data_IF_417974422914
#
_entry.id   IF_417974422914
#
_cell.length_a   1.000
_cell.length_b   1.000
_cell.length_c   1.000
_cell.angle_alpha   90.00
_cell.angle_beta   90.00
_cell.angle_gamma   90.00
#
_symmetry.space_group_name_H-M   'P 1'
#
loop_
_entity.id
_entity.type
_entity.pdbx_description
1 polymer ?
#
# COMPACT_ATOMS: atom_id res chain seq x y z
N UNK A 1 -6.61 -21.42 -6.70
CA UNK A 1 -7.05 -21.70 -5.27
C UNK A 1 -8.80 -21.69 -5.43
N UNK A 2 -9.09 -22.86 -5.37
CA UNK A 2 -10.55 -22.96 -4.85
C UNK A 2 -11.07 -23.32 -3.45
N UNK A 3 -11.93 -22.43 -3.33
CA UNK A 3 -12.66 -22.01 -1.60
C UNK A 3 -14.30 -23.09 -1.73
N UNK A 4 -14.84 -23.65 -0.82
CA UNK A 4 -15.87 -24.24 -0.67
C UNK A 4 -16.09 -24.07 0.75
N UNK A 5 -17.45 -23.55 1.19
CA UNK A 5 -18.09 -23.17 2.31
C UNK A 5 -19.00 -23.56 2.16
N UNK A 6 -19.53 -24.43 3.59
CA UNK A 6 -20.71 -25.31 3.76
C UNK A 6 -21.68 -24.47 5.13
N UNK A 7 -22.45 -23.67 5.17
CA UNK A 7 -22.95 -22.63 5.82
C UNK A 7 -24.77 -23.14 6.07
N UNK A 8 -25.70 -24.23 6.95
CA UNK A 8 -26.87 -24.45 6.94
C UNK A 8 -27.16 -22.69 7.34
N UNK A 9 -28.55 -22.63 6.69
CA UNK A 9 -29.50 -20.93 7.00
C UNK A 9 -30.84 -21.72 7.18
N UNK A 10 -31.25 -21.33 8.08
CA UNK A 10 -32.72 -21.59 8.81
C UNK A 10 -33.24 -20.47 8.32
N UNK A 11 -34.53 -20.60 7.29
CA UNK A 11 -35.49 -19.40 6.87
C UNK A 11 -36.22 -19.06 8.04
N UNK A 12 -35.30 -17.74 9.19
CA UNK A 12 -36.46 -18.00 9.92
C UNK A 12 -36.64 -16.26 10.27
N UNK A 13 -37.86 -15.92 10.29
CA UNK A 13 -37.98 -14.68 11.00
C UNK A 13 -37.82 -13.44 9.96
N UNK A 14 -38.69 -12.50 9.83
CA UNK A 14 -38.14 -11.44 9.12
C UNK A 14 -37.63 -10.39 9.80
N UNK A 15 -36.61 -9.76 9.52
CA UNK A 15 -35.45 -9.10 9.52
C UNK A 15 -35.84 -8.01 9.73
N UNK A 16 -35.67 -6.22 9.77
CA UNK A 16 -35.57 -5.35 9.02
C UNK A 16 -33.94 -6.03 7.84
N UNK A 17 -33.89 -5.18 6.73
CA UNK A 17 -32.87 -5.29 5.89
C UNK A 17 -32.26 -6.99 5.54
N UNK A 18 -33.11 -7.99 5.65
CA UNK A 18 -32.96 -8.85 5.22
C UNK A 18 -33.34 -8.92 3.17
N UNK A 19 -32.42 -9.35 2.44
CA UNK A 19 -32.55 -9.04 1.05
C UNK A 19 -33.19 -9.91 0.61
N UNK A 20 -33.87 -11.09 1.03
CA UNK A 20 -34.42 -12.38 0.60
C UNK A 20 -36.28 -11.83 1.30
N UNK A 21 -36.58 -10.83 1.62
CA UNK A 21 -37.75 -10.80 2.15
C UNK A 21 -38.71 -9.97 0.86
N UNK A 22 -39.74 -10.79 0.54
CA UNK A 22 -40.81 -10.73 -0.61
C UNK A 22 -42.03 -9.72 -0.02
N UNK A 23 -42.61 -9.39 -0.17
CA UNK A 23 -43.64 -8.36 -0.27
C UNK A 23 -44.31 -8.90 -1.22
N UNK A 24 -46.24 -9.50 -1.10
CA UNK A 24 -47.06 -9.73 -2.25
C UNK A 24 -47.02 -8.38 -2.70
N UNK A 25 -47.25 -7.81 -4.26
CA UNK A 25 -47.55 -6.47 -5.28
C UNK A 25 -48.54 -6.47 -5.05
N UNK A 26 -49.53 -7.38 -4.93
CA UNK A 26 -51.23 -6.99 -4.98
C UNK A 26 -51.95 -6.71 -3.42
N UNK A 27 -51.03 -6.89 -2.69
CA UNK A 27 -51.49 -6.81 -1.18
C UNK A 27 -50.36 -6.41 0.11
N UNK A 28 -50.37 -4.84 -0.42
CA UNK A 28 -49.24 -3.57 0.40
C UNK A 28 -49.80 -4.23 2.26
N UNK A 29 -50.63 -4.83 2.75
CA UNK A 29 -50.46 -5.10 3.96
C UNK A 29 -50.44 -6.46 4.20
N UNK A 30 -49.78 -7.22 3.43
CA UNK A 30 -49.17 -8.82 3.54
C UNK A 30 -48.19 -8.26 4.57
N UNK A 31 -47.67 -9.46 5.10
CA UNK A 31 -46.94 -9.86 6.18
C UNK A 31 -45.18 -10.12 5.09
N UNK A 32 -44.40 -9.30 5.45
CA UNK A 32 -43.23 -9.93 4.25
C UNK A 32 -42.72 -11.32 4.73
N UNK A 33 -42.34 -12.05 3.98
CA UNK A 33 -42.16 -13.77 3.98
C UNK A 33 -40.78 -13.95 3.26
N UNK A 34 -39.81 -14.36 4.43
CA UNK A 34 -38.45 -15.06 3.82
C UNK A 34 -38.86 -15.59 2.67
N UNK A 35 -38.11 -15.53 1.52
CA UNK A 35 -38.12 -16.55 0.44
C UNK A 35 -36.84 -16.98 0.32
N UNK A 36 -35.88 -16.75 1.36
CA UNK A 36 -34.52 -17.87 1.10
C UNK A 36 -34.71 -19.60 1.26
N UNK A 37 -34.58 -20.33 0.69
CA UNK A 37 -34.65 -21.58 0.43
C UNK A 37 -34.19 -22.66 2.33
N UNK A 38 -35.07 -23.50 2.81
CA UNK A 38 -34.07 -24.48 3.65
C UNK A 38 -33.10 -25.27 3.12
N UNK A 39 -31.75 -25.23 3.60
CA UNK A 39 -30.34 -25.99 2.91
C UNK A 39 -29.29 -25.27 3.50
N UNK A 40 -28.10 -25.69 2.76
CA UNK A 40 -27.34 -25.08 2.83
C UNK A 40 -26.51 -24.03 2.01
N UNK A 41 -25.78 -22.87 2.11
CA UNK A 41 -25.18 -22.46 1.24
C UNK A 41 -24.13 -22.79 0.99
N UNK A 42 -23.87 -22.55 -0.75
CA UNK A 42 -22.83 -23.36 -1.38
C UNK A 42 -21.55 -22.13 -2.12
N UNK A 43 -20.39 -21.76 -1.56
CA UNK A 43 -19.66 -21.00 -2.07
C UNK A 43 -18.90 -21.45 -3.02
N UNK A 44 -18.26 -21.13 -4.46
CA UNK A 44 -16.99 -21.56 -4.57
C UNK A 44 -16.44 -20.37 -5.17
N UNK A 45 -14.82 -20.44 -5.16
CA UNK A 45 -14.00 -19.20 -6.03
C UNK A 45 -12.96 -20.28 -6.83
N UNK A 46 -13.49 -20.23 -7.44
CA UNK A 46 -12.00 -20.55 -8.47
C UNK A 46 -11.06 -19.60 -8.72
N UNK A 47 -9.80 -19.24 -8.95
CA UNK A 47 -8.66 -18.64 -9.10
C UNK A 47 -7.83 -19.05 -10.00
N UNK A 48 -7.70 -18.40 -11.34
CA UNK A 48 -6.35 -19.27 -12.72
C UNK A 48 -5.99 -17.93 -12.59
N UNK A 49 -4.20 -18.35 -12.61
CA UNK A 49 -3.36 -17.44 -12.80
C UNK A 49 -2.27 -17.93 -13.63
N UNK A 50 -2.14 -16.87 -14.98
CA UNK A 50 -0.96 -17.41 -16.08
C UNK A 50 -0.33 -16.64 -15.73
N UNK A 51 1.30 -17.21 -15.75
CA UNK A 51 1.97 -15.81 -15.55
C UNK A 51 3.37 -16.39 -16.64
N UNK A 52 3.83 -15.50 -17.48
CA UNK A 52 4.95 -15.27 -17.62
C UNK A 52 6.11 -14.57 -17.49
N UNK A 53 7.21 -14.80 -17.23
CA UNK A 53 8.44 -13.81 -17.09
C UNK A 53 9.91 -14.45 -17.55
N UNK A 54 9.91 -13.22 -18.34
CA UNK A 54 11.39 -13.53 -18.97
C UNK A 54 12.12 -12.84 -18.56
N UNK A 55 13.17 -13.19 -18.56
CA UNK A 55 14.65 -12.24 -18.56
C UNK A 55 15.57 -12.23 -18.90
N UNK A 56 16.88 -11.81 -19.95
CA UNK A 56 18.08 -11.65 -20.18
C UNK A 56 18.85 -10.71 -19.77
N UNK A 57 20.08 -11.12 -19.09
CA UNK A 57 20.51 -10.25 -18.92
C UNK A 57 22.24 -10.57 -19.31
N UNK A 58 23.24 -9.68 -18.96
CA UNK A 58 24.63 -10.10 -19.39
C UNK A 58 25.25 -9.40 -18.11
N UNK A 59 26.61 -10.32 -18.08
CA UNK A 59 27.44 -9.64 -16.77
C UNK A 59 29.13 -9.70 -16.96
N UNK A 60 29.30 -8.73 -16.93
CA UNK A 60 31.02 -8.60 -17.19
C UNK A 60 31.98 -8.01 -16.06
N UNK A 61 32.53 -8.75 -15.49
CA UNK A 61 33.76 -8.99 -14.61
C UNK A 61 35.04 -8.66 -15.00
N UNK A 62 35.94 -7.59 -14.74
CA UNK A 62 37.12 -8.17 -15.19
C UNK A 62 38.13 -7.37 -14.19
N UNK A 63 39.01 -7.89 -13.63
CA UNK A 63 40.28 -7.05 -12.90
C UNK A 63 41.29 -6.87 -13.64
N UNK A 64 42.20 -5.56 -13.87
CA UNK A 64 43.21 -4.64 -14.51
C UNK A 64 44.03 -4.89 -13.71
N UNK A 65 45.64 -5.20 -13.82
CA UNK A 65 46.42 -5.16 -12.82
C UNK A 65 46.29 -5.06 -11.56
N UNK A 66 45.91 -5.94 -10.99
CA UNK A 66 45.37 -6.38 -9.79
C UNK A 66 44.97 -4.86 -9.12
N UNK A 67 44.71 -3.89 -9.69
CA UNK A 67 44.90 -2.91 -9.01
C UNK A 67 42.80 -2.27 -9.09
N UNK A 68 42.22 -2.37 -10.42
CA UNK A 68 41.40 -2.11 -11.19
C UNK A 68 40.13 -3.19 -11.66
N UNK A 69 39.22 -3.04 -10.53
CA UNK A 69 37.78 -4.32 -10.61
C UNK A 69 36.72 -3.19 -11.11
N UNK A 70 36.05 -4.01 -11.98
CA UNK A 70 35.18 -3.59 -12.76
C UNK A 70 33.71 -4.76 -12.71
N UNK A 71 32.74 -4.20 -12.22
CA UNK A 71 31.50 -5.38 -12.50
C UNK A 71 30.70 -4.58 -13.45
N UNK A 72 30.15 -5.21 -14.64
CA UNK A 72 29.21 -4.57 -15.32
C UNK A 72 27.62 -5.62 -15.83
N UNK A 73 26.49 -5.50 -14.57
CA UNK A 73 25.61 -5.98 -14.85
C UNK A 73 24.43 -5.64 -16.08
N UNK A 74 23.57 -5.81 -16.68
CA UNK A 74 22.66 -5.28 -17.06
C UNK A 74 21.64 -6.04 -18.16
N UNK A 75 20.28 -5.95 -18.72
CA UNK A 75 19.69 -6.44 -18.96
C UNK A 75 17.97 -6.19 -19.20
N UNK A 76 17.50 -7.14 -19.91
CA UNK A 76 16.32 -7.05 -19.87
C UNK A 76 15.22 -7.63 -19.09
N UNK A 77 14.02 -7.44 -18.65
CA UNK A 77 12.87 -8.28 -18.47
C UNK A 77 11.28 -7.95 -18.97
N UNK A 78 10.35 -9.08 -19.34
CA UNK A 78 9.05 -8.93 -19.63
C UNK A 78 8.16 -9.86 -18.27
N UNK A 79 7.54 -9.32 -17.83
CA UNK A 79 6.33 -10.16 -16.59
C UNK A 79 5.05 -9.56 -17.60
N UNK A 80 4.27 -11.07 -17.89
CA UNK A 80 3.26 -10.94 -18.05
C UNK A 80 2.13 -12.06 -16.85
N UNK A 81 0.70 -11.18 -16.23
CA UNK A 81 0.08 -12.26 -15.66
C UNK A 81 -0.90 -11.97 -16.11
N UNK A 82 -1.99 -12.79 -16.01
CA UNK A 82 -3.12 -13.06 -16.10
C UNK A 82 -3.79 -13.75 -15.50
N UNK A 83 -5.41 -12.84 -14.68
CA UNK A 83 -5.68 -13.48 -13.45
C UNK A 83 -7.10 -13.78 -14.20
N UNK A 84 -7.98 -14.85 -13.74
CA UNK A 84 -9.25 -15.07 -13.65
C UNK A 84 -9.96 -15.99 -12.61
N UNK A 85 -10.73 -14.76 -11.98
CA UNK A 85 -11.46 -15.40 -10.62
C UNK A 85 -12.98 -15.22 -11.39
N UNK A 86 -13.70 -16.41 -10.68
CA UNK A 86 -15.08 -16.65 -10.53
C UNK A 86 -15.44 -16.91 -9.07
N UNK A 87 -16.46 -16.91 -9.03
CA UNK A 87 -17.05 -16.60 -7.97
C UNK A 87 -18.78 -17.20 -7.89
N UNK A 88 -18.99 -17.62 -6.91
CA UNK A 88 -20.25 -18.18 -7.29
C UNK A 88 -20.88 -18.83 -5.95
N UNK A 89 -21.96 -18.49 -5.70
CA UNK A 89 -23.28 -18.48 -4.58
C UNK A 89 -24.43 -19.31 -5.13
N UNK A 90 -24.88 -20.55 -4.08
CA UNK A 90 -26.02 -21.02 -4.26
C UNK A 90 -26.79 -21.20 -2.87
N UNK A 91 -27.65 -21.24 -3.29
CA UNK A 91 -28.70 -20.96 -1.90
C UNK A 91 -29.29 -22.46 -1.78
N UNK A 92 -30.10 -23.01 -0.76
CA UNK A 92 -30.67 -24.04 -0.67
C UNK A 92 -30.42 -25.43 -0.94
N UNK A 93 -28.38 -25.90 -0.69
CA UNK A 93 -28.30 -26.96 -0.99
C UNK A 93 -28.57 -27.89 0.62
N UNK A 94 -29.14 -29.04 -0.11
CA UNK A 94 -29.75 -30.24 0.79
C UNK A 94 -28.89 -31.12 1.12
N UNK A 95 -27.89 -30.94 2.25
CA UNK A 95 -26.97 -31.79 2.58
C UNK A 95 -27.10 -33.14 2.93
N UNK A 96 -28.70 -33.46 3.37
CA UNK A 96 -29.16 -34.82 3.51
C UNK A 96 -29.52 -35.66 2.62
N UNK A 97 -29.97 -34.61 1.59
CA UNK A 97 -30.57 -35.62 0.04
C UNK A 97 -29.69 -35.54 -0.85
N UNK A 98 -28.21 -35.84 -0.38
CA UNK A 98 -27.07 -36.20 -1.50
C UNK A 98 -26.45 -34.94 -1.88
N UNK A 99 -26.43 -33.46 -1.15
CA UNK A 99 -26.10 -31.98 -2.15
C UNK A 99 -26.61 -31.97 -3.13
N UNK A 100 -28.22 -32.18 -3.44
CA UNK A 100 -28.77 -32.03 -4.12
C UNK A 100 -28.98 -30.41 -3.87
N UNK A 101 -28.59 -29.56 -5.08
CA UNK A 101 -29.65 -28.06 -5.07
C UNK A 101 -31.22 -27.86 -5.42
N UNK A 102 -31.37 -26.86 -4.47
CA UNK A 102 -32.58 -26.54 -4.83
C UNK A 102 -32.65 -25.29 -5.34
N UNK A 103 -33.79 -25.25 -6.46
CA UNK A 103 -33.67 -23.70 -6.97
C UNK A 103 -34.58 -23.08 -6.95
N UNK A 104 -35.00 -22.12 -5.95
CA UNK A 104 -36.23 -21.35 -5.65
C UNK A 104 -35.69 -19.75 -6.94
N UNK A 105 -36.99 -19.54 -7.96
CA UNK A 105 -36.76 -18.52 -8.36
C UNK A 105 -37.24 -16.88 -7.53
N UNK A 106 -38.12 -17.36 -6.87
CA UNK A 106 -38.45 -15.87 -6.03
C UNK A 106 -37.18 -15.65 -5.39
N UNK A 107 -36.28 -16.45 -4.55
CA UNK A 107 -35.12 -16.23 -3.85
C UNK A 107 -34.02 -15.74 -4.39
N UNK A 108 -33.80 -16.33 -6.36
CA UNK A 108 -33.26 -16.01 -7.20
C UNK A 108 -33.59 -14.40 -7.45
N UNK A 109 -34.36 -13.95 -7.86
CA UNK A 109 -34.88 -12.85 -8.43
C UNK A 109 -34.74 -11.93 -7.28
N UNK A 110 -35.33 -12.07 -5.67
CA UNK A 110 -35.09 -11.21 -4.78
C UNK A 110 -33.61 -10.75 -4.11
N UNK A 111 -33.32 -12.04 -4.67
CA UNK A 111 -31.64 -11.53 -4.13
C UNK A 111 -30.62 -10.30 -5.21
N UNK A 112 -31.27 -10.54 -6.67
CA UNK A 112 -30.31 -10.44 -7.87
C UNK A 112 -31.26 -8.64 -7.46
N UNK A 113 -32.42 -8.52 -6.99
CA UNK A 113 -33.33 -7.26 -7.03
C UNK A 113 -32.43 -6.46 -5.85
N UNK A 114 -31.89 -7.08 -4.83
CA UNK A 114 -31.45 -6.60 -3.82
C UNK A 114 -29.59 -6.30 -4.03
N UNK A 115 -29.36 -6.40 -4.81
CA UNK A 115 -28.04 -6.66 -5.43
C UNK A 115 -27.12 -7.95 -4.43
N UNK A 116 -27.87 -8.29 -4.66
CA UNK A 116 -26.99 -10.02 -3.54
C UNK A 116 -26.77 -10.70 -4.87
N UNK A 117 -25.45 -11.21 -5.52
CA UNK A 117 -25.07 -11.56 -6.32
C UNK A 117 -24.59 -13.08 -6.51
N UNK A 118 -25.15 -14.05 -7.20
CA UNK A 118 -24.96 -15.23 -7.35
C UNK A 118 -23.83 -15.61 -8.17
N UNK A 119 -23.06 -15.15 -9.02
CA UNK A 119 -21.91 -14.93 -9.51
C UNK A 119 -21.39 -13.67 -9.61
N UNK A 120 -19.87 -13.55 -9.90
CA UNK A 120 -19.11 -12.90 -10.43
C UNK A 120 -17.66 -13.28 -11.18
N UNK A 121 -17.26 -12.93 -11.95
CA UNK A 121 -16.30 -12.91 -13.29
C UNK A 121 -15.48 -11.87 -12.92
N UNK A 122 -13.89 -11.76 -12.97
CA UNK A 122 -13.21 -11.00 -12.97
C UNK A 122 -11.49 -11.19 -13.53
N UNK A 123 -11.76 -9.88 -14.76
CA UNK A 123 -9.96 -10.40 -15.37
C UNK A 123 -9.15 -9.25 -14.31
N UNK A 124 -7.75 -9.87 -14.58
CA UNK A 124 -6.58 -8.55 -13.99
C UNK A 124 -5.52 -9.41 -15.12
N UNK A 125 -5.54 -7.84 -15.69
CA UNK A 125 -3.84 -8.24 -16.71
C UNK A 125 -2.99 -7.22 -16.28
N UNK A 126 -1.89 -7.77 -15.94
CA UNK A 126 -0.68 -7.70 -15.77
C UNK A 126 0.79 -6.97 -16.51
N UNK A 127 0.74 -6.24 -17.18
CA UNK A 127 2.12 -6.29 -18.36
C UNK A 127 3.11 -4.83 -17.40
N UNK A 128 4.46 -5.79 -18.00
CA UNK A 128 5.89 -4.66 -17.04
C UNK A 128 6.74 -4.99 -18.34
N UNK A 129 7.33 -4.49 -18.44
CA UNK A 129 8.56 -4.43 -19.45
C UNK A 129 9.88 -3.30 -18.54
N UNK A 130 10.61 -3.85 -17.76
CA UNK A 130 11.94 -3.22 -17.52
C UNK A 130 12.96 -3.48 -18.30
N UNK A 131 14.24 -2.69 -18.40
CA UNK A 131 15.67 -2.21 -18.45
C UNK A 131 16.74 -2.28 -17.40
N UNK A 132 17.42 -2.18 -17.48
CA UNK A 132 18.21 -2.54 -15.99
C UNK A 132 19.75 -2.79 -16.20
N UNK A 133 20.56 -2.05 -15.61
CA UNK A 133 22.41 -1.86 -15.52
C UNK A 133 22.39 -1.65 -13.90
N UNK A 134 23.51 -1.84 -13.87
CA UNK A 134 24.56 -1.65 -12.72
C UNK A 134 25.72 -2.24 -13.10
N UNK A 135 26.89 -0.84 -12.78
CA UNK A 135 28.16 -0.69 -12.98
C UNK A 135 28.72 -0.38 -11.11
N UNK A 136 29.80 -1.71 -11.42
CA UNK A 136 30.74 -1.43 -9.88
C UNK A 136 32.21 -1.18 -10.95
N UNK A 137 32.79 0.36 -10.22
CA UNK A 137 34.16 0.54 -10.48
C UNK A 137 34.58 0.33 -8.75
N UNK A 138 35.97 -0.55 -8.30
CA UNK A 138 37.20 -0.17 -7.22
C UNK A 138 38.31 -0.36 -7.87
N UNK A 139 38.71 0.81 -6.98
CA UNK A 139 40.45 0.88 -7.01
C UNK A 139 41.12 0.18 -6.25
N UNK A 140 41.89 -0.21 -5.80
CA UNK A 140 42.58 -1.16 -4.53
C UNK A 140 41.82 -1.75 -3.74
N UNK A 141 40.43 -1.72 -3.83
CA UNK A 141 39.96 -1.80 -2.53
C UNK A 141 39.16 -0.67 -2.00
N UNK A 142 40.06 0.28 -2.06
CA UNK A 142 40.15 1.51 -1.13
C UNK A 142 38.79 2.62 -1.58
N UNK A 143 38.48 2.76 -2.97
CA UNK A 143 37.49 3.75 -3.30
C UNK A 143 36.36 2.42 -4.37
N UNK A 144 35.39 2.49 -4.39
CA UNK A 144 34.20 1.94 -4.95
C UNK A 144 33.02 2.96 -5.21
N UNK A 145 32.68 3.07 -6.65
CA UNK A 145 31.85 3.84 -7.22
C UNK A 145 30.87 3.27 -7.90
N UNK A 146 29.54 2.82 -7.54
CA UNK A 146 28.41 1.81 -7.53
C UNK A 146 27.66 2.85 -8.65
N UNK A 147 26.89 2.49 -10.04
CA UNK A 147 25.68 2.89 -10.30
C UNK A 147 24.96 2.02 -10.25
N UNK A 148 23.59 2.45 -10.31
CA UNK A 148 22.21 1.34 -10.68
C UNK A 148 20.96 2.00 -11.49
N UNK A 149 20.80 1.55 -12.52
CA UNK A 149 19.84 2.23 -13.40
C UNK A 149 18.87 1.26 -13.83
N UNK A 150 17.36 1.49 -13.69
CA UNK A 150 16.39 0.71 -14.29
C UNK A 150 15.39 1.14 -14.76
N UNK A 151 14.87 1.45 -16.26
CA UNK A 151 13.94 2.02 -16.54
C UNK A 151 12.35 1.23 -17.00
N UNK A 152 11.85 1.29 -16.19
CA UNK A 152 10.42 -0.06 -15.88
C UNK A 152 8.98 1.05 -16.83
N UNK A 153 7.82 0.16 -17.39
CA UNK A 153 6.86 0.38 -17.67
C UNK A 153 5.99 -0.66 -17.34
N UNK A 154 4.71 -0.49 -16.90
CA UNK A 154 3.53 -1.07 -16.55
C UNK A 154 2.45 -0.60 -17.00
N UNK A 155 1.77 -1.60 -17.27
CA UNK A 155 0.30 -1.31 -17.84
C UNK A 155 -0.58 -0.65 -16.63
N UNK A 156 -0.35 -1.13 -15.45
CA UNK A 156 -0.96 0.01 -14.40
C UNK A 156 -0.75 1.29 -13.77
N UNK A 157 -0.21 1.97 -14.77
CA UNK A 157 0.27 2.89 -14.88
C UNK A 157 -0.61 4.16 -15.64
N UNK A 158 -0.82 5.91 -15.42
CA UNK A 158 -1.25 6.08 -16.54
C UNK A 158 -0.91 6.66 -17.92
N UNK A 159 -2.12 6.89 -18.89
CA UNK A 159 -1.90 6.28 -20.07
C UNK A 159 -0.10 7.60 -21.00
N UNK A 160 0.36 8.20 -20.87
CA UNK A 160 1.28 9.11 -21.21
C UNK A 160 2.18 8.24 -20.62
N UNK A 161 3.52 8.80 -21.59
CA UNK A 161 4.54 8.05 -21.10
C UNK A 161 5.30 8.39 -20.14
N UNK A 162 5.21 9.34 -19.81
CA UNK A 162 5.78 10.28 -18.22
C UNK A 162 5.11 9.55 -17.17
N UNK A 163 4.18 9.09 -17.33
CA UNK A 163 3.56 8.58 -16.05
C UNK A 163 3.62 7.52 -16.41
N UNK A 164 3.62 6.65 -17.46
CA UNK A 164 3.71 4.91 -17.49
C UNK A 164 5.62 4.24 -16.87
N UNK A 165 5.60 5.29 -17.69
CA UNK A 165 7.21 4.61 -17.55
C UNK A 165 8.59 5.75 -16.70
N UNK A 166 9.17 5.10 -16.09
CA UNK A 166 9.66 5.62 -14.76
C UNK A 166 11.29 5.09 -14.82
N UNK A 167 12.35 5.80 -15.26
CA UNK A 167 13.53 5.84 -14.61
C UNK A 167 13.92 5.96 -12.85
N UNK A 168 14.29 5.09 -12.43
CA UNK A 168 14.70 5.01 -11.35
C UNK A 168 16.20 4.84 -11.25
N UNK A 169 17.43 5.09 -10.05
CA UNK A 169 18.55 5.41 -10.48
C UNK A 169 19.37 5.08 -8.92
N UNK A 170 20.30 4.47 -8.74
CA UNK A 170 21.35 5.00 -7.38
C UNK A 170 22.16 5.31 -7.94
N UNK A 171 23.55 6.17 -7.27
CA UNK A 171 24.86 6.05 -7.03
C UNK A 171 25.21 6.37 -5.42
N UNK A 172 26.07 5.83 -5.68
CA UNK A 172 26.85 5.10 -4.45
C UNK A 172 28.27 5.33 -4.37
N UNK A 173 29.17 5.52 -3.50
CA UNK A 173 30.54 5.61 -3.30
C UNK A 173 30.93 5.17 -2.01
N UNK A 174 31.77 4.39 -2.02
CA UNK A 174 32.49 3.68 -0.82
C UNK A 174 34.13 4.34 -1.17
N UNK A 175 34.56 4.51 0.33
CA UNK A 175 36.01 4.91 0.79
C UNK A 175 36.38 3.89 1.58
N UNK A 176 37.53 3.31 1.60
CA UNK A 176 38.16 1.87 2.67
C UNK A 176 39.06 2.54 3.28
N UNK A 177 38.89 3.61 4.07
CA UNK A 177 39.74 4.52 4.89
C UNK A 177 41.09 3.78 5.45
N UNK A 178 40.53 2.40 5.89
CA UNK A 178 41.44 1.23 6.33
C UNK A 178 42.03 0.30 5.68
N UNK A 179 42.16 0.73 4.46
CA UNK A 179 43.06 0.14 3.30
C UNK A 179 44.19 0.98 2.85
N UNK A 180 44.21 2.25 3.55
CA UNK A 180 44.79 3.62 3.29
C UNK A 180 46.10 3.53 3.91
N UNK A 181 47.79 3.52 3.42
CA UNK A 181 48.98 3.23 3.61
C UNK A 181 49.12 3.77 5.38
N UNK A 182 48.42 5.15 5.58
CA UNK A 182 48.40 6.13 6.72
C UNK A 182 47.59 5.28 7.98
N UNK A 183 46.49 4.14 7.53
CA UNK A 183 45.80 3.86 8.67
C UNK A 183 46.65 2.50 9.49
N UNK A 184 48.10 1.88 8.81
CA UNK A 184 48.71 1.35 10.00
C UNK A 184 48.98 1.74 11.10
N UNK A 185 48.99 3.51 11.31
CA UNK A 185 50.09 3.60 12.67
C UNK A 185 48.99 3.77 13.67
N UNK A 186 47.29 3.57 13.74
CA UNK A 186 46.45 3.89 14.25
C UNK A 186 45.69 2.03 14.73
N UNK A 187 46.64 1.60 13.99
CA UNK A 187 46.40 0.33 14.58
C UNK A 187 46.97 -0.70 15.61
N UNK A 188 46.01 -1.62 16.55
CA UNK A 188 44.99 -2.38 16.32
C UNK A 188 43.72 -1.29 16.63
N UNK A 189 43.96 -0.39 17.29
CA UNK A 189 42.84 0.38 18.04
C UNK A 189 42.03 0.57 17.38
N UNK A 190 42.02 1.47 16.20
CA UNK A 190 41.12 1.40 15.49
C UNK A 190 41.14 0.19 14.15
N UNK A 191 40.29 -0.56 13.71
CA UNK A 191 40.08 -1.81 13.05
C UNK A 191 40.35 -2.05 11.43
N UNK A 192 38.79 -0.99 11.30
CA UNK A 192 38.45 -0.80 10.16
C UNK A 192 37.89 0.29 10.47
N UNK A 193 37.36 0.91 9.14
CA UNK A 193 37.17 2.48 8.91
C UNK A 193 36.53 2.44 7.57
N UNK A 194 35.03 3.08 7.84
CA UNK A 194 34.81 2.82 5.66
C UNK A 194 33.60 3.58 5.79
N UNK A 195 33.94 5.16 5.13
CA UNK A 195 32.73 6.26 4.69
C UNK A 195 31.93 5.31 3.55
N UNK A 196 30.51 5.93 3.28
CA UNK A 196 29.53 5.26 3.09
C UNK A 196 29.21 6.98 2.07
N UNK A 197 28.67 6.83 0.82
CA UNK A 197 27.24 7.48 0.47
C UNK A 197 26.57 7.41 -0.35
N UNK A 198 25.31 7.42 -0.84
CA UNK A 198 24.55 6.97 -1.91
C UNK A 198 23.58 7.95 -2.47
N UNK A 199 23.05 8.67 -3.17
CA UNK A 199 21.88 8.97 -3.50
C UNK A 199 21.25 8.57 -4.61
N UNK A 200 19.84 8.64 -4.36
CA UNK A 200 18.94 8.00 -5.39
C UNK A 200 17.49 8.06 -5.52
N UNK A 201 16.98 7.63 -6.63
CA UNK A 201 15.71 7.58 -6.91
C UNK A 201 15.07 6.90 -7.49
N UNK A 202 14.09 6.24 -6.09
CA UNK A 202 13.31 5.12 -6.44
C UNK A 202 11.94 5.30 -6.14
N UNK A 203 11.25 4.07 -6.72
CA UNK A 203 9.68 4.52 -7.00
C UNK A 203 8.92 3.52 -6.44
N UNK A 204 7.69 3.64 -6.22
CA UNK A 204 6.75 2.31 -5.91
C UNK A 204 5.29 3.14 -6.76
N UNK A 205 4.62 1.91 -6.97
CA UNK A 205 2.88 1.88 -7.75
C UNK A 205 2.12 2.28 -6.99
N UNK A 206 2.37 2.58 -5.20
CA UNK A 206 1.45 3.14 -4.45
C UNK A 206 0.53 2.07 -4.25
N UNK A 207 -0.51 2.02 -3.55
CA UNK A 207 -1.88 0.68 -3.38
C UNK A 207 -2.12 0.17 -4.89
N UNK A 208 -2.54 -1.62 -4.40
CA UNK A 208 -2.54 -2.46 -5.32
C UNK A 208 -4.10 -1.98 -6.04
N UNK A 209 -4.85 -1.06 -5.03
CA UNK A 209 -6.51 -0.87 -5.95
C UNK A 209 -6.02 0.31 -6.77
N UNK A 210 -5.24 1.40 -6.55
CA UNK A 210 -5.29 2.53 -7.19
C UNK A 210 -4.55 2.31 -8.91
N UNK A 211 -5.16 1.71 -9.45
CA UNK A 211 -5.07 0.97 -11.10
C UNK A 211 -5.45 1.74 -11.98
N UNK A 212 -6.40 2.78 -12.01
CA UNK A 212 -7.24 2.99 -13.24
C UNK A 212 -6.36 4.49 -14.19
N UNK A 213 -5.32 4.01 -15.10
CA UNK A 213 -5.82 4.92 -15.93
C UNK A 213 -6.90 5.10 -16.97
N UNK A 214 -7.62 4.26 -16.70
CA UNK A 214 -8.87 4.34 -17.35
C UNK A 214 -10.48 4.40 -16.50
N UNK A 215 -11.49 5.12 -17.34
CA UNK A 215 -12.40 5.04 -16.70
C UNK A 215 -12.98 3.73 -16.09
N UNK A 216 -13.30 3.25 -15.59
CA UNK A 216 -14.12 1.69 -14.69
C UNK A 216 -15.41 2.48 -14.70
N UNK A 217 -16.40 1.81 -15.99
CA UNK A 217 -17.51 1.46 -15.92
C UNK A 217 -18.20 0.19 -15.55
N UNK A 218 -19.31 0.34 -14.86
CA UNK A 218 -19.70 -0.74 -13.85
C UNK A 218 -21.36 -0.89 -14.42
N UNK A 219 -22.45 -1.76 -14.79
CA UNK A 219 -23.11 -2.52 -14.69
C UNK A 219 -23.93 -2.12 -12.93
N UNK A 220 -24.77 -1.19 -13.02
CA UNK A 220 -25.38 -0.50 -11.66
C UNK A 220 -27.25 -0.73 -11.94
N UNK A 221 -27.65 -1.06 -11.08
CA UNK A 221 -29.38 -1.02 -10.75
C UNK A 221 -30.14 -0.01 -10.05
N UNK A 222 -30.41 0.91 -11.19
CA UNK A 222 -30.95 2.26 -10.39
C UNK A 222 -31.78 2.10 -9.36
N UNK A 223 -31.86 3.10 -8.40
CA UNK A 223 -32.79 2.97 -7.56
C UNK A 223 -34.06 3.57 -8.36
N UNK A 224 -35.56 2.86 -8.03
CA UNK A 224 -36.36 3.25 -8.74
C UNK A 224 -37.85 3.53 -7.17
N UNK A 225 -38.31 4.21 -7.19
CA UNK A 225 -39.59 4.25 -6.03
C UNK A 225 -40.35 2.86 -6.24
N UNK A 226 -40.85 2.53 -7.49
CA UNK A 226 -42.08 1.18 -7.51
C UNK A 226 -41.03 0.00 -8.19
N UNK A 227 -40.95 -1.26 -7.20
CA UNK A 227 -40.38 -2.67 -7.24
C UNK A 227 -40.63 -3.48 -8.55
N UNK A 228 -41.14 -2.78 -9.41
CA UNK A 228 -41.72 -3.42 -10.18
C UNK A 228 -40.72 -4.32 -11.53
N UNK A 229 -40.00 -3.36 -11.96
CA UNK A 229 -38.36 -3.99 -13.34
C UNK A 229 -37.81 -3.18 -12.87
N UNK A 230 -36.39 -3.94 -12.77
CA UNK A 230 -35.42 -3.83 -12.72
C UNK A 230 -34.21 -3.39 -13.96
N UNK A 231 -34.47 -1.81 -14.23
CA UNK A 231 -33.20 -1.83 -15.66
C UNK A 231 -31.53 -1.88 -14.67
N UNK A 232 -31.47 -2.12 -15.85
CA UNK A 232 -29.55 -2.35 -15.73
C UNK A 232 -29.19 -0.67 -16.13
N UNK A 233 -28.45 -0.35 -15.09
CA UNK A 233 -27.59 1.18 -16.20
C UNK A 233 -26.47 1.00 -16.37
N UNK A 234 -25.63 1.56 -16.99
CA UNK A 234 -24.13 1.79 -16.65
C UNK A 234 -23.64 2.71 -15.91
N UNK A 235 -22.65 2.91 -14.66
CA UNK A 235 -22.38 4.06 -13.84
C UNK A 235 -20.95 3.85 -13.81
N UNK A 236 -20.23 5.02 -14.02
CA UNK A 236 -18.76 5.59 -13.77
C UNK A 236 -18.80 5.00 -12.73
N UNK A 237 -17.76 3.92 -12.00
CA UNK A 237 -17.36 3.81 -10.57
C UNK A 237 -16.00 4.18 -10.69
N UNK A 238 -15.32 4.49 -11.20
CA UNK A 238 -14.20 5.68 -11.22
C UNK A 238 -13.50 6.16 -12.32
N UNK A 239 -12.94 6.95 -12.30
CA UNK A 239 -13.33 8.20 -13.03
C UNK A 239 -11.17 7.93 -13.61
N UNK A 240 -11.17 8.35 -14.79
CA UNK A 240 -9.85 8.43 -15.90
C UNK A 240 -9.10 9.30 -15.27
N UNK A 241 -7.85 8.55 -14.63
CA UNK A 241 -6.54 9.90 -14.44
C UNK A 241 -5.32 9.26 -15.05
N UNK A 242 -4.96 10.16 -16.21
CA UNK A 242 -4.20 9.74 -17.36
C UNK A 242 -2.79 10.28 -16.83
N UNK A 243 -2.75 10.94 -16.28
CA UNK A 243 -1.60 11.50 -15.11
C UNK A 243 -0.66 11.00 -14.23
N UNK A 244 -1.88 10.02 -13.82
CA UNK A 244 -1.64 8.83 -12.61
C UNK A 244 -0.02 8.58 -12.86
N UNK A 245 1.26 8.88 -11.68
CA UNK A 245 2.23 8.33 -11.86
C UNK A 245 2.62 7.20 -10.58
N UNK A 246 3.99 7.00 -10.43
CA UNK A 246 4.48 6.44 -9.29
C UNK A 246 4.45 7.43 -8.13
N UNK A 247 4.83 6.75 -6.98
CA UNK A 247 5.06 7.59 -6.12
C UNK A 247 6.49 7.68 -5.82
N UNK A 248 7.44 8.36 -5.79
CA UNK A 248 8.79 9.17 -5.95
C UNK A 248 9.50 9.12 -4.55
N UNK A 249 10.64 8.34 -4.56
CA UNK A 249 11.58 9.20 -3.47
C UNK A 249 12.90 9.06 -3.60
N UNK A 250 13.15 10.54 -3.35
CA UNK A 250 14.36 11.10 -3.03
C UNK A 250 15.25 10.63 -1.85
N UNK A 251 16.39 9.97 -2.24
CA UNK A 251 17.18 9.61 -0.75
C UNK A 251 18.55 10.18 -1.48
N UNK A 252 19.02 10.28 0.01
CA UNK A 252 20.28 10.55 0.60
C UNK A 252 21.03 10.05 1.69
N UNK A 253 21.87 9.42 1.78
CA UNK A 253 22.04 8.23 2.87
C UNK A 253 23.39 8.46 3.04
N UNK A 254 24.21 9.10 4.04
CA UNK A 254 25.93 8.96 4.40
C UNK A 254 25.58 8.18 5.80
N UNK A 255 27.18 6.83 5.58
CA UNK A 255 27.07 5.73 6.17
C UNK A 255 28.43 5.75 6.63
N UNK A 256 28.65 5.25 8.21
CA UNK A 256 30.16 5.23 8.89
C UNK A 256 30.04 3.76 9.28
N UNK A 257 30.65 3.02 8.63
CA UNK A 257 31.67 2.10 9.70
C UNK A 257 32.68 1.81 10.25
N UNK A 258 32.59 1.68 11.75
CA UNK A 258 34.55 1.78 12.20
C UNK A 258 33.92 0.26 13.21
N UNK A 259 35.73 -0.07 13.38
CA UNK A 259 35.66 -1.40 14.05
C UNK A 259 36.83 -0.64 15.01
N UNK A 260 36.98 -1.32 15.78
CA UNK A 260 38.02 -1.21 17.08
C UNK A 260 38.23 -2.41 17.73
N UNK A 261 39.90 -2.66 18.56
CA UNK A 261 40.64 -3.44 18.86
C UNK A 261 40.43 -4.83 18.34
N UNK A 262 41.01 -5.02 17.00
CA UNK A 262 40.79 -6.13 16.42
C UNK A 262 39.26 -6.51 15.86
N UNK A 263 38.49 -5.50 15.49
CA UNK A 263 36.77 -5.85 15.38
C UNK A 263 35.95 -6.50 16.26
N UNK A 264 36.69 -6.09 17.73
CA UNK A 264 36.07 -6.76 19.15
C UNK A 264 34.50 -5.74 19.06
N UNK A 265 34.35 -4.00 19.12
CA UNK A 265 33.57 -3.23 19.06
C UNK A 265 33.65 -2.83 17.66
N UNK A 266 31.91 -2.89 16.97
CA UNK A 266 31.95 -2.85 15.40
C UNK A 266 30.64 -2.19 16.22
N UNK A 267 31.16 -0.74 15.39
CA UNK A 267 29.83 0.71 15.33
C UNK A 267 29.55 1.12 13.43
N UNK A 268 28.24 0.73 13.41
CA UNK A 268 27.55 1.32 12.43
C UNK A 268 26.85 2.56 12.57
N UNK A 269 26.86 3.62 11.43
CA UNK A 269 26.24 4.45 12.00
C UNK A 269 25.61 5.19 10.54
N UNK A 270 24.49 4.73 10.24
CA UNK A 270 23.92 6.07 8.85
C UNK A 270 22.74 6.67 9.61
N UNK A 271 22.99 8.17 8.58
CA UNK A 271 22.06 9.17 8.60
C UNK A 271 21.37 9.74 6.96
N UNK A 272 20.21 9.40 6.77
CA UNK A 272 19.32 9.50 6.24
C UNK A 272 18.37 10.68 5.98
N UNK A 273 17.88 11.35 4.75
CA UNK A 273 16.84 12.57 4.60
C UNK A 273 16.12 11.72 2.97
N UNK A 274 14.78 11.64 3.43
CA UNK A 274 14.07 11.06 2.31
C UNK A 274 13.01 12.38 1.69
N UNK A 275 12.92 12.64 1.13
CA UNK A 275 11.98 13.33 0.29
C UNK A 275 10.98 12.45 -0.72
N UNK A 276 9.60 12.35 -0.23
CA UNK A 276 8.67 11.66 -0.94
C UNK A 276 7.80 12.78 -1.45
N UNK A 277 7.71 12.46 -2.78
CA UNK A 277 6.95 13.33 -3.77
C UNK A 277 6.10 12.71 -4.57
N UNK A 278 4.78 12.95 -5.56
CA UNK A 278 3.77 12.14 -6.04
C UNK A 278 2.99 11.23 -5.60
N UNK A 279 2.99 11.49 -4.26
CA UNK A 279 2.76 10.16 -2.91
C UNK A 279 0.75 10.30 -3.43
N UNK A 280 0.22 8.95 -3.70
CA UNK A 280 -1.34 8.92 -4.37
C UNK A 280 -2.01 8.97 -3.22
N UNK A 281 -2.88 9.70 -3.54
CA UNK A 281 -4.13 10.05 -2.28
C UNK A 281 -5.61 10.64 -3.01
N UNK A 282 -6.18 10.41 -2.35
CA UNK A 282 -7.86 10.79 -2.96
C UNK A 282 -7.94 11.78 -3.41
N UNK A 283 -8.31 12.64 -4.49
CA UNK A 283 -8.38 13.57 -4.63
C UNK A 283 -9.87 13.76 -4.61
N UNK A 284 -10.88 15.05 -3.74
CA UNK A 284 -12.35 15.32 -4.37
C UNK A 284 -12.60 15.73 -5.73
N UNK A 285 -13.52 15.41 -6.03
CA UNK A 285 -14.33 16.33 -7.23
C UNK A 285 -15.37 17.11 -7.48
N UNK A 286 -15.87 17.57 -8.33
CA UNK A 286 -17.10 18.27 -8.21
C UNK A 286 -18.34 17.73 -8.76
N UNK A 287 -18.25 16.04 -8.42
CA UNK A 287 -19.51 14.92 -8.98
C UNK A 287 -19.65 15.50 -10.39
N UNK A 288 -18.61 16.28 -11.63
CA UNK A 288 -19.49 15.97 -12.69
C UNK A 288 -18.53 15.22 -13.55
N UNK A 289 -19.37 14.26 -13.66
CA UNK A 289 -18.96 12.58 -14.49
C UNK A 289 -19.59 11.19 -13.43
N UNK A 290 -20.35 11.67 -12.42
CA UNK A 290 -20.64 10.41 -11.15
C UNK A 290 -19.86 10.22 -10.41
N UNK A 291 -18.80 10.66 -10.22
CA UNK A 291 -17.84 10.31 -8.91
C UNK A 291 -17.28 11.73 -7.95
N UNK A 292 -17.36 12.24 -7.05
CA UNK A 292 -17.07 12.76 -6.00
C UNK A 292 -15.56 12.56 -5.95
N UNK A 293 -15.03 11.38 -6.14
CA UNK A 293 -13.61 11.33 -5.61
C UNK A 293 -12.71 10.66 -6.98
N UNK A 294 -11.24 10.68 -6.69
CA UNK A 294 -10.71 9.73 -8.04
C UNK A 294 -9.17 9.90 -7.04
N UNK A 295 -8.53 8.90 -7.45
CA UNK A 295 -6.58 8.78 -7.16
C UNK A 295 -6.11 9.56 -8.11
N UNK A 296 -5.20 10.49 -7.24
CA UNK A 296 -4.18 11.49 -8.03
C UNK A 296 -2.96 11.72 -7.14
N UNK A 297 -1.58 12.01 -7.68
CA UNK A 297 -0.41 11.79 -7.21
C UNK A 297 -0.88 13.60 -6.45
N UNK A 298 -1.21 13.69 -4.96
CA UNK A 298 -1.09 14.91 -4.57
C UNK A 298 -0.47 15.09 -3.42
N UNK A 299 -0.01 14.66 -2.61
CA UNK A 299 0.98 14.76 -1.32
C UNK A 299 2.86 14.57 -1.83
N UNK A 300 3.31 15.27 -0.39
CA UNK A 300 4.78 15.58 -0.72
C UNK A 300 5.24 14.99 1.12
N UNK A 301 6.14 14.00 1.31
CA UNK A 301 6.39 14.24 2.43
C UNK A 301 7.86 14.21 2.70
N UNK A 302 8.25 14.74 3.52
CA UNK A 302 9.68 14.65 3.79
C UNK A 302 9.86 13.56 5.42
N UNK A 303 11.27 13.32 5.19
CA UNK A 303 11.61 12.19 6.39
C UNK A 303 13.25 12.34 6.75
N UNK A 304 13.63 12.56 7.99
CA UNK A 304 15.25 12.05 8.16
C UNK A 304 15.57 11.59 9.17
N UNK A 305 16.45 10.43 9.57
CA UNK A 305 16.50 9.74 10.20
C UNK A 305 17.88 9.23 10.95
N UNK A 306 18.36 8.31 12.01
CA UNK A 306 19.58 7.95 11.99
C UNK A 306 19.29 6.83 12.61
N UNK A 307 20.50 5.94 12.48
CA UNK A 307 20.42 4.33 12.26
C UNK A 307 21.85 4.26 13.36
N UNK A 308 22.11 3.75 14.29
CA UNK A 308 23.14 2.87 15.17
C UNK A 308 22.83 1.46 15.28
N UNK A 309 24.24 1.19 15.28
CA UNK A 309 24.23 -0.89 15.38
C UNK A 309 25.46 -0.58 16.02
N UNK A 310 25.42 -1.47 16.91
CA UNK A 310 27.15 -1.19 17.67
C UNK A 310 26.91 -2.96 18.05
N UNK A 311 27.93 -3.39 17.85
CA UNK A 311 28.42 -4.98 17.80
C UNK A 311 29.18 -5.06 19.14
N UNK A 312 29.48 -5.64 20.32
CA UNK A 312 30.44 -6.00 20.77
C UNK A 312 31.23 -7.52 20.96
N UNK A 313 31.99 -7.62 21.12
CA UNK A 313 32.58 -9.50 21.55
C UNK A 313 32.83 -8.93 23.47
N UNK A 314 32.26 -9.06 23.84
CA UNK A 314 32.86 -8.46 25.69
C UNK A 314 33.68 -9.22 25.85
N UNK A 315 33.26 -10.88 26.29
CA UNK A 315 34.31 -11.93 26.48
C UNK A 315 34.05 -13.13 25.29
N UNK A 316 35.18 -13.67 24.74
CA UNK A 316 35.15 -14.87 24.18
C UNK A 316 36.68 -15.82 24.55
N UNK A 317 35.92 -17.03 25.28
CA UNK A 317 37.06 -17.79 25.53
C UNK A 317 37.16 -19.21 24.85
N UNK A 318 37.79 -20.34 25.38
CA UNK A 318 37.61 -21.22 24.58
C UNK A 318 36.34 -22.24 24.69
N UNK A 319 35.64 -22.04 26.27
CA UNK A 319 34.46 -22.62 26.35
C UNK A 319 33.30 -21.52 26.65
N UNK A 320 33.31 -20.06 26.54
CA UNK A 320 32.42 -19.05 26.65
C UNK A 320 32.78 -17.56 26.20
N UNK A 321 31.57 -17.49 25.39
CA UNK A 321 31.49 -16.39 24.29
C UNK A 321 30.23 -15.49 24.73
N UNK A 322 30.74 -14.34 25.08
CA UNK A 322 29.33 -13.22 25.48
C UNK A 322 29.46 -12.12 24.41
N UNK A 323 28.40 -11.77 23.99
CA UNK A 323 28.36 -10.86 22.56
C UNK A 323 26.93 -9.91 22.76
N UNK A 324 27.15 -8.75 22.66
CA UNK A 324 26.38 -7.55 23.00
C UNK A 324 26.13 -7.11 21.25
N UNK A 325 25.16 -6.81 21.24
CA UNK A 325 24.15 -6.22 20.12
C UNK A 325 23.30 -5.22 20.95
N UNK A 326 23.34 -4.32 20.20
CA UNK A 326 22.37 -2.72 20.06
C UNK A 326 22.32 -2.25 19.10
N UNK A 327 20.88 -2.07 18.88
CA UNK A 327 20.49 -1.26 17.50
C UNK A 327 19.48 -0.16 17.90
N UNK A 328 19.64 1.46 17.07
CA UNK A 328 18.62 2.29 17.83
C UNK A 328 18.52 2.90 16.47
N UNK A 329 17.60 3.44 16.57
CA UNK A 329 16.93 4.27 15.30
C UNK A 329 15.82 5.05 15.84
N UNK A 330 16.14 6.11 14.65
CA UNK A 330 15.34 7.27 15.20
C UNK A 330 14.89 7.79 14.06
N UNK A 331 13.67 8.20 13.75
CA UNK A 331 12.99 8.91 12.39
C UNK A 331 11.68 10.13 12.56
N UNK A 332 12.36 10.89 12.21
CA UNK A 332 11.24 12.13 12.57
C UNK A 332 10.73 12.31 10.75
N UNK A 333 8.96 12.59 10.73
CA UNK A 333 8.40 12.78 9.40
C UNK A 333 7.41 13.38 9.31
N UNK A 334 7.38 14.48 8.34
CA UNK A 334 6.13 15.50 7.94
C UNK A 334 5.54 15.68 7.01
N UNK A 335 4.32 15.49 6.49
CA UNK A 335 3.79 16.01 5.43
C UNK A 335 3.91 17.44 4.87
N UNK A 336 4.41 17.35 3.99
CA UNK A 336 5.03 18.63 3.47
C UNK A 336 3.82 19.90 2.44
N UNK A 337 3.39 18.50 1.89
CA UNK A 337 2.05 19.40 0.80
C UNK A 337 0.95 18.20 0.78
N UNK A 338 -0.10 18.80 1.09
CA UNK A 338 -1.49 17.91 0.81
C UNK A 338 -2.66 18.54 0.05
N UNK A 339 -2.80 17.96 -1.69
CA UNK A 339 -3.99 18.75 -2.13
C UNK A 339 -5.59 18.52 -1.75
N UNK A 340 -5.45 17.51 -0.42
CA UNK A 340 -6.89 17.33 0.05
C UNK A 340 -7.26 18.18 0.92
N UNK A 341 -8.57 18.58 1.30
CA UNK A 341 -8.91 19.55 2.61
C UNK A 341 -9.03 18.53 3.54
N UNK A 342 -8.89 18.92 4.60
CA UNK A 342 -8.74 17.95 6.24
C UNK A 342 -9.88 18.44 6.92
N UNK A 343 -11.09 17.67 7.46
CA UNK A 343 -12.35 17.95 8.27
C UNK A 343 -11.49 17.39 9.85
N UNK A 344 -12.13 18.41 10.39
CA UNK A 344 -11.72 17.88 11.87
C UNK A 344 -12.77 16.56 12.18
N UNK A 345 -13.65 16.40 11.56
CA UNK A 345 -14.27 14.71 11.58
C UNK A 345 -13.48 13.84 11.01
N UNK A 346 -12.96 13.82 10.14
CA UNK A 346 -11.43 13.04 10.02
C UNK A 346 -10.68 12.98 10.53
N UNK A 347 -9.99 13.68 11.02
CA UNK A 347 -9.12 14.02 11.86
C UNK A 347 -9.20 13.06 13.21
N UNK A 348 -10.40 13.46 13.81
CA UNK A 348 -10.45 12.44 15.33
C UNK A 348 -11.05 11.65 15.14
N UNK A 349 -11.39 10.71 13.72
CA UNK A 349 -12.03 9.52 13.36
C UNK A 349 -10.68 8.57 13.94
N UNK A 350 -10.84 7.38 14.63
CA UNK A 350 -10.04 6.45 14.95
C UNK A 350 -8.89 5.75 14.65
N UNK A 351 -8.42 5.98 13.20
CA UNK A 351 -7.74 5.49 12.44
C UNK A 351 -6.78 6.58 12.05
N UNK A 352 -7.15 8.12 12.78
CA UNK A 352 -5.89 8.87 12.28
C UNK A 352 -5.79 9.25 11.24
N UNK A 353 -6.21 10.65 10.51
CA UNK A 353 -5.10 10.82 9.38
C UNK A 353 -4.26 11.81 9.01
N UNK A 354 -3.88 12.36 8.09
CA UNK A 354 -2.95 13.23 7.17
C UNK A 354 -3.50 14.40 7.06
N UNK A 355 -2.55 15.26 7.91
CA UNK A 355 -2.48 16.84 7.52
C UNK A 355 -1.43 17.13 7.87
N UNK A 356 -1.17 18.44 6.46
CA UNK A 356 -0.04 19.04 6.29
C UNK A 356 0.99 19.73 7.75
N UNK A 357 1.77 19.85 7.32
CA UNK A 357 2.80 19.82 8.71
C UNK A 357 2.90 19.20 9.92
N UNK A 358 2.17 18.07 9.87
CA UNK A 358 2.24 16.90 11.29
C UNK A 358 3.28 15.57 10.55
N UNK A 359 3.75 15.05 11.23
CA UNK A 359 3.62 13.57 11.04
C UNK A 359 2.56 12.79 10.34
N UNK A 360 3.15 12.00 9.53
CA UNK A 360 1.96 11.17 8.98
C UNK A 360 1.58 9.65 9.97
N UNK A 361 0.24 9.90 9.71
CA UNK A 361 -0.35 8.97 10.85
C UNK A 361 -0.18 9.79 12.52
N UNK A 362 -0.46 10.67 12.56
CA UNK A 362 -0.86 11.53 13.52
C UNK A 362 -2.13 11.39 13.99
N UNK A 363 -1.72 11.16 15.40
CA UNK A 363 -3.40 10.77 16.40
C UNK A 363 -3.54 12.77 16.89
N UNK A 364 -5.12 12.73 16.03
CA UNK A 364 -5.81 13.95 16.47
C UNK A 364 -6.85 14.19 17.62
N UNK A 365 -7.25 14.91 18.20
CA UNK A 365 -8.09 14.83 19.28
C UNK A 365 -8.72 15.89 19.98
N UNK A 366 -9.40 16.60 20.43
CA UNK A 366 -10.25 17.52 20.88
C UNK A 366 -9.56 18.37 22.01
N UNK A 367 -9.25 19.31 22.54
CA UNK A 367 -8.74 19.07 24.00
C UNK A 367 -9.56 19.64 24.78
N UNK A 368 -9.80 18.46 25.80
CA UNK A 368 -10.31 18.16 26.79
C UNK A 368 -10.69 19.22 28.10
N UNK A 369 -11.73 19.78 28.61
CA UNK A 369 -11.37 20.85 29.21
C UNK A 369 -12.33 20.24 30.55
N UNK A 370 -12.97 18.99 30.97
CA UNK A 370 -13.41 18.69 31.70
C UNK A 370 -15.36 18.03 31.30
N UNK A 371 -15.97 17.73 32.35
CA UNK A 371 -17.28 17.75 32.27
C UNK A 371 -18.35 18.65 32.61
N UNK A 372 -19.31 18.77 31.96
CA UNK A 372 -20.72 19.73 31.96
C UNK A 372 -21.25 19.19 33.23
N UNK A 373 -22.20 19.96 33.81
CA UNK A 373 -22.73 19.88 34.90
C UNK A 373 -24.06 18.72 34.69
N UNK A 374 -24.05 18.11 33.44
CA UNK A 374 -24.88 17.17 33.04
C UNK A 374 -24.20 15.69 32.46
N UNK A 375 -23.00 16.01 32.94
CA UNK A 375 -21.82 14.75 32.85
C UNK A 375 -21.34 14.53 31.10
N UNK A 376 -21.63 15.81 30.14
CA UNK A 376 -21.01 15.77 28.55
C UNK A 376 -19.59 16.27 28.48
N UNK A 377 -18.86 15.94 27.54
CA UNK A 377 -17.89 16.06 27.66
C UNK A 377 -17.35 17.91 27.25
N UNK A 378 -16.83 18.81 27.85
CA UNK A 378 -16.45 20.15 27.36
C UNK A 378 -15.15 19.95 26.80
N UNK A 379 -14.67 20.48 25.49
CA UNK A 379 -13.71 21.01 25.05
C UNK A 379 -13.55 22.09 24.46
N UNK A 380 -12.59 22.28 24.53
CA UNK A 380 -11.79 24.02 23.92
C UNK A 380 -11.99 23.77 22.10
N UNK A 381 -12.52 24.79 22.14
CA UNK A 381 -12.92 25.16 20.20
C UNK A 381 -11.89 26.43 19.96
N UNK A 382 -12.29 26.01 18.28
CA UNK A 382 -11.15 27.26 17.41
C UNK A 382 -11.20 28.43 17.89
N UNK A 383 -12.45 29.13 18.54
CA UNK A 383 -12.20 30.37 19.46
C UNK A 383 -11.45 30.79 20.74
N UNK A 384 -11.33 28.81 21.31
CA UNK A 384 -10.87 29.07 22.32
C UNK A 384 -11.61 29.24 23.47
N UNK A 385 -12.99 28.90 23.11
CA UNK A 385 -14.28 28.58 24.50
C UNK A 385 -14.22 27.78 24.45
N UNK A 386 -15.21 27.41 26.01
CA UNK A 386 -15.25 25.89 26.28
C UNK A 386 -17.20 25.64 25.78
N UNK A 387 -16.46 24.40 25.01
CA UNK A 387 -18.31 24.12 24.37
C UNK A 387 -18.52 22.67 24.62
N UNK A 388 -19.57 22.15 24.89
CA UNK A 388 -20.00 20.84 25.09
C UNK A 388 -20.61 20.20 23.38
N UNK A 389 -21.23 21.24 22.83
CA UNK A 389 -22.58 21.27 21.15
C UNK A 389 -21.72 21.75 20.14
N UNK A 390 -21.07 22.96 20.08
CA UNK A 390 -21.11 24.25 19.34
C UNK A 390 -19.48 23.72 18.81
N UNK A 391 -19.46 22.85 17.93
CA UNK A 391 -18.54 22.50 16.60
C UNK A 391 -18.64 22.49 15.26
N UNK A 392 -17.54 23.22 14.29
CA UNK A 392 -18.06 23.07 13.24
C UNK A 392 -16.84 21.50 12.23
N UNK A 393 -17.34 20.34 12.42
CA UNK A 393 -16.84 19.49 12.00
C UNK A 393 -16.17 19.31 10.53
N UNK A 394 -16.71 20.49 9.86
CA UNK A 394 -16.35 20.58 8.06
C UNK A 394 -14.80 21.78 8.38
N UNK A 395 -14.11 22.25 9.12
CA UNK A 395 -13.40 23.03 9.33
C UNK A 395 -12.28 21.94 9.83
N UNK A 396 -11.23 22.59 9.37
CA UNK A 396 -9.78 21.81 9.34
C UNK A 396 -9.56 22.06 10.89
N UNK A 397 -9.12 23.02 11.23
CA UNK A 397 -8.78 24.35 12.12
C UNK A 397 -9.57 23.82 14.00
N UNK A 398 -10.98 23.20 13.82
CA UNK A 398 -11.43 23.04 14.49
C UNK A 398 -11.23 21.76 15.83
#
# INVERSE_FOLDING_TARGET
NQSVAYRTVEPTTVRDNNPFLYTDPDNPYAVPVTVLPKGGIYERTDNKMLSYDFRASATYNKTFNNTHIINLYGGMSVNKIDRHNTWFRGWGLQYDMGMEPYYDYLAFKQGMESGSKYYTIGDSFYREVAFFFNGTYSYKGRYTINGTYRYEGTNKMGKSRKARWLPTWNISGAWNVHEEKFFSHVQPALSHLSLKASYSLTADRGPSYVTNSLAVIKASTPWRPTSGDTETGLKVSSLENAQLTYEKKHELNLGLDVGFVNNRINLAFDWYKRNNFDLIGTVTTQGIGGEISKYGNVAEMKSNGVEISLSTKNVQTKNFSWTTNFIYSHIHNEVTKLETSTRAMTLVSGTGFTMEGYPARSLFSFQFAGLNEVGLPVVVNTEGKLSSSSFNFQDSNE
#
